data_IF_709187244540
#
_entry.id   IF_709187244540
#
_cell.length_a   1.000
_cell.length_b   1.000
_cell.length_c   1.000
_cell.angle_alpha   90.00
_cell.angle_beta   90.00
_cell.angle_gamma   90.00
#
_symmetry.space_group_name_H-M   'P 1'
#
loop_
_entity.id
_entity.type
_entity.pdbx_description
1 polymer ?
#
# COMPACT_ATOMS: atom_id res chain seq x y z
N UNK A 1 -9.03 -48.62 -4.61
CA UNK A 1 -9.84 -47.16 -4.08
C UNK A 1 -9.37 -46.64 -3.50
N UNK A 2 -8.56 -46.93 -2.07
CA UNK A 2 -8.35 -45.99 -0.85
C UNK A 2 -7.17 -45.50 -1.68
N UNK A 3 -6.32 -45.69 -2.79
CA UNK A 3 -5.29 -45.10 -3.43
C UNK A 3 -5.44 -44.09 -4.06
N UNK A 4 -6.80 -44.61 -4.76
CA UNK A 4 -7.29 -43.18 -5.56
C UNK A 4 -7.89 -41.84 -5.01
N UNK A 5 -8.58 -42.12 -3.58
CA UNK A 5 -8.85 -41.03 -3.42
C UNK A 5 -7.33 -40.43 -2.38
N UNK A 6 -6.67 -40.92 -1.93
CA UNK A 6 -5.36 -40.32 -1.80
C UNK A 6 -4.43 -39.63 -2.60
N UNK A 7 -5.12 -40.39 -4.15
CA UNK A 7 -4.19 -39.29 -5.41
C UNK A 7 -4.88 -38.06 -5.57
N UNK A 8 -6.40 -37.97 -5.33
CA UNK A 8 -7.34 -37.29 -5.88
C UNK A 8 -7.32 -35.96 -4.64
N UNK A 9 -6.86 -36.56 -3.16
CA UNK A 9 -6.74 -35.50 -2.35
C UNK A 9 -5.84 -34.25 -2.67
N UNK A 10 -4.52 -35.48 -2.97
CA UNK A 10 -3.30 -34.62 -2.82
C UNK A 10 -3.46 -33.83 -4.09
N UNK A 11 -4.29 -33.89 -5.11
CA UNK A 11 -4.00 -33.33 -6.63
C UNK A 11 -5.07 -32.21 -6.07
N UNK A 12 -5.85 -32.18 -5.59
CA UNK A 12 -6.68 -31.28 -5.14
C UNK A 12 -6.36 -30.46 -4.00
N UNK A 13 -5.35 -30.70 -3.11
CA UNK A 13 -4.59 -29.72 -2.21
C UNK A 13 -3.62 -29.22 -3.11
N UNK A 14 -2.84 -29.81 -4.13
CA UNK A 14 -1.81 -29.26 -4.47
C UNK A 14 -2.02 -28.33 -5.90
N UNK A 15 -3.58 -28.35 -6.26
CA UNK A 15 -4.02 -27.60 -6.96
C UNK A 15 -4.79 -26.25 -6.48
N UNK A 16 -5.34 -26.36 -5.44
CA UNK A 16 -5.88 -25.46 -3.86
C UNK A 16 -4.92 -24.66 -3.74
N UNK A 17 -3.33 -25.00 -4.29
CA UNK A 17 -2.19 -24.47 -2.97
C UNK A 17 -1.95 -23.84 -4.59
N UNK A 18 -1.72 -24.21 -5.57
CA UNK A 18 -1.30 -23.82 -6.66
C UNK A 18 -2.08 -22.68 -7.55
N UNK A 19 -3.73 -22.63 -6.88
CA UNK A 19 -4.40 -21.67 -6.87
C UNK A 19 -3.64 -19.90 -6.32
N UNK A 20 -2.58 -20.04 -6.73
CA UNK A 20 -1.90 -18.76 -6.50
C UNK A 20 -2.68 -17.95 -6.95
N UNK A 21 -3.02 -16.73 -6.62
CA UNK A 21 -4.48 -15.80 -6.42
C UNK A 21 -4.28 -15.43 -8.06
N UNK A 22 -4.29 -16.12 -8.52
CA UNK A 22 -4.88 -15.65 -10.20
C UNK A 22 -5.24 -14.17 -10.11
N UNK A 23 -4.71 -13.40 -11.12
CA UNK A 23 -4.68 -11.88 -10.68
C UNK A 23 -5.76 -12.01 -12.36
N UNK A 24 -7.11 -12.19 -11.02
CA UNK A 24 -7.89 -11.88 -12.72
C UNK A 24 -8.08 -10.53 -13.35
N UNK A 25 -7.02 -10.93 -14.88
CA UNK A 25 -7.43 -9.52 -15.55
C UNK A 25 -8.68 -8.78 -15.26
N UNK A 26 -8.88 -7.85 -14.58
CA UNK A 26 -9.78 -6.66 -14.39
C UNK A 26 -10.47 -6.19 -15.86
N UNK A 27 -11.21 -6.19 -16.39
CA UNK A 27 -11.24 -5.36 -17.36
C UNK A 27 -10.50 -3.78 -17.29
N UNK A 28 -10.46 -3.68 -18.50
CA UNK A 28 -9.36 -2.05 -18.75
C UNK A 28 -10.10 -1.09 -18.37
N UNK A 29 -11.88 -1.20 -18.95
CA UNK A 29 -12.72 0.00 -18.65
C UNK A 29 -12.85 0.21 -16.81
N UNK A 30 -13.12 -1.02 -16.14
CA UNK A 30 -13.04 -1.01 -14.72
C UNK A 30 -11.27 0.12 -14.49
N UNK A 31 -10.66 -0.14 -14.84
CA UNK A 31 -9.12 0.78 -14.23
C UNK A 31 -9.39 1.93 -14.51
N UNK A 32 -9.50 1.93 -15.83
CA UNK A 32 -9.97 3.47 -16.39
C UNK A 32 -10.74 4.67 -15.49
N UNK A 33 -12.26 3.90 -14.96
CA UNK A 33 -12.83 3.94 -14.42
C UNK A 33 -12.42 4.67 -12.85
N UNK A 34 -11.53 3.43 -12.13
CA UNK A 34 -10.98 4.32 -11.00
C UNK A 34 -9.71 5.36 -11.51
N UNK A 35 -8.99 5.61 -12.63
CA UNK A 35 -8.05 6.50 -12.73
C UNK A 35 -8.89 7.89 -13.12
N UNK A 36 -10.14 7.87 -13.93
CA UNK A 36 -10.90 9.06 -13.58
C UNK A 36 -11.75 9.51 -12.43
N UNK A 37 -11.69 8.60 -11.61
CA UNK A 37 -12.45 8.89 -10.04
C UNK A 37 -11.17 9.67 -9.54
N UNK A 38 -10.30 9.34 -9.42
CA UNK A 38 -9.20 9.38 -9.08
C UNK A 38 -8.76 11.07 -9.35
N UNK A 39 -8.74 11.16 -10.90
CA UNK A 39 -8.15 12.64 -11.88
C UNK A 39 -9.58 13.58 -11.46
N UNK A 40 -10.49 13.23 -11.48
CA UNK A 40 -11.83 14.07 -11.24
C UNK A 40 -12.16 14.69 -9.79
N UNK A 41 -11.65 13.86 -8.57
CA UNK A 41 -11.54 14.58 -7.55
C UNK A 41 -10.11 15.25 -6.97
N UNK A 42 -9.02 14.82 -7.77
CA UNK A 42 -8.07 15.81 -7.11
C UNK A 42 -8.54 17.18 -8.44
N UNK A 43 -8.90 17.07 -9.80
CA UNK A 43 -9.44 18.47 -10.17
C UNK A 43 -10.27 19.17 -9.20
N UNK A 44 -11.23 18.79 -8.77
CA UNK A 44 -12.55 19.44 -8.06
C UNK A 44 -12.31 19.87 -6.89
N UNK A 45 -10.64 19.23 -5.94
CA UNK A 45 -9.93 19.80 -4.87
C UNK A 45 -9.48 21.48 -5.59
N UNK A 46 -9.01 21.52 -6.79
CA UNK A 46 -8.68 22.77 -7.21
C UNK A 46 -9.24 23.93 -7.21
N UNK A 47 -10.63 23.45 -7.84
CA UNK A 47 -11.71 23.87 -7.80
C UNK A 47 -12.66 24.73 -6.86
N UNK A 48 -12.43 23.99 -5.86
CA UNK A 48 -12.62 24.43 -4.44
C UNK A 48 -12.02 25.63 -4.02
N UNK A 49 -12.63 26.25 -3.37
CA UNK A 49 -12.59 27.81 -2.78
C UNK A 49 -13.17 27.85 -1.11
N UNK A 50 -13.01 28.26 -0.13
CA UNK A 50 -13.64 28.40 1.02
C UNK A 50 -12.69 28.10 1.69
N UNK A 51 -13.66 27.31 3.10
CA UNK A 51 -13.65 26.41 4.23
C UNK A 51 -13.09 25.03 4.06
N UNK A 52 -11.78 24.46 5.12
CA UNK A 52 -11.26 23.70 4.88
C UNK A 52 -12.14 22.37 4.71
N UNK A 53 -13.54 22.04 5.41
CA UNK A 53 -14.92 21.27 5.10
C UNK A 53 -15.09 20.92 3.11
N UNK A 54 -15.08 22.35 3.10
CA UNK A 54 -15.58 21.55 1.74
C UNK A 54 -14.70 20.85 0.64
N UNK A 55 -13.31 20.88 1.30
CA UNK A 55 -12.16 19.93 0.44
C UNK A 55 -12.66 18.11 0.71
N UNK A 56 -13.22 18.25 1.58
CA UNK A 56 -13.77 16.58 2.29
C UNK A 56 -14.41 15.59 1.11
N UNK A 57 -15.84 16.47 0.73
CA UNK A 57 -16.24 15.50 -0.58
C UNK A 57 -15.39 15.33 -1.79
N UNK A 58 -14.34 16.13 -2.60
CA UNK A 58 -13.21 15.61 -3.67
C UNK A 58 -12.25 14.95 -2.78
N UNK A 59 -11.64 15.09 -1.55
CA UNK A 59 -10.84 14.17 -1.30
C UNK A 59 -11.50 12.56 -0.59
N UNK A 60 -12.70 12.30 -0.26
CA UNK A 60 -12.99 11.31 -0.11
C UNK A 60 -13.14 10.82 -1.78
N UNK A 61 -13.74 11.35 -2.85
CA UNK A 61 -14.01 10.68 -3.98
C UNK A 61 -12.63 10.11 -4.30
N UNK A 62 -11.27 11.31 -4.29
CA UNK A 62 -10.37 10.45 -4.50
C UNK A 62 -9.56 9.69 -3.65
N UNK A 63 -9.71 9.34 -2.56
CA UNK A 63 -9.50 7.96 -1.92
C UNK A 63 -10.22 7.03 -2.73
N UNK A 64 -11.49 7.18 -3.60
CA UNK A 64 -12.17 6.01 -3.67
C UNK A 64 -11.00 5.34 -4.98
N UNK A 65 -10.93 6.59 -5.91
CA UNK A 65 -10.10 6.50 -7.02
C UNK A 65 -8.88 5.75 -6.77
N UNK A 66 -7.96 6.11 -5.70
CA UNK A 66 -6.74 5.94 -5.04
C UNK A 66 -7.04 4.29 -4.77
N UNK A 67 -8.15 3.67 -3.84
CA UNK A 67 -8.60 2.45 -3.30
C UNK A 67 -8.16 2.09 -5.00
N UNK A 68 -8.63 1.89 -6.05
CA UNK A 68 -8.74 1.28 -7.08
C UNK A 68 -7.78 1.32 -7.95
N UNK A 69 -6.69 1.98 -7.89
CA UNK A 69 -5.75 2.22 -8.53
C UNK A 69 -4.86 1.21 -7.86
N UNK A 70 -4.37 1.34 -6.66
CA UNK A 70 -3.86 0.10 -5.58
C UNK A 70 -4.57 -1.34 -5.88
N UNK A 71 -5.70 -1.47 -5.91
CA UNK A 71 -6.32 -2.77 -5.95
C UNK A 71 -6.28 -3.43 -7.36
N UNK A 72 -6.35 -2.71 -8.51
CA UNK A 72 -6.39 -3.05 -10.40
C UNK A 72 -5.34 -2.77 -11.05
N UNK A 73 -4.95 -1.16 -10.66
CA UNK A 73 -3.98 -0.69 -11.70
C UNK A 73 -2.71 -1.15 -11.64
N UNK A 74 -2.33 -0.57 -10.55
CA UNK A 74 -0.95 -1.00 -10.04
C UNK A 74 -0.28 -2.31 -10.16
N UNK A 75 -0.88 -3.44 -9.74
CA UNK A 75 -0.89 -5.07 -10.45
C UNK A 75 -0.85 -5.29 -11.76
N UNK A 76 -1.35 -4.50 -12.05
CA UNK A 76 -1.89 -5.08 -13.56
C UNK A 76 -0.70 -4.37 -14.32
N UNK A 77 -0.56 -3.30 -13.98
CA UNK A 77 0.84 -2.58 -14.83
C UNK A 77 1.87 -3.18 -14.34
N UNK A 78 2.57 -3.69 -13.22
CA UNK A 78 4.01 -4.77 -12.69
C UNK A 78 3.79 -5.92 -13.79
N UNK A 79 2.86 -6.62 -13.93
CA UNK A 79 2.49 -7.94 -14.66
C UNK A 79 2.49 -7.31 -16.36
N UNK A 80 2.33 -6.91 -17.03
CA UNK A 80 1.94 -6.46 -18.24
C UNK A 80 3.00 -5.00 -18.65
N UNK A 81 3.99 -5.25 -17.94
CA UNK A 81 5.61 -4.70 -18.33
C UNK A 81 6.56 -5.88 -18.56
N UNK A 82 6.14 -6.74 -18.66
CA UNK A 82 7.06 -7.96 -18.66
C UNK A 82 7.53 -8.24 -19.34
N UNK A 83 7.36 -7.73 -21.02
CA UNK A 83 8.26 -7.83 -22.43
C UNK A 83 9.49 -6.71 -22.10
N UNK A 84 9.18 -5.69 -21.57
CA UNK A 84 10.13 -4.65 -22.02
C UNK A 84 11.31 -4.46 -20.51
N UNK A 85 11.34 -5.77 -19.80
CA UNK A 85 12.23 -5.99 -18.42
C UNK A 85 13.31 -6.92 -18.91
N UNK A 86 14.62 -6.05 -19.17
CA UNK A 86 15.57 -6.81 -19.33
C UNK A 86 16.88 -7.55 -18.33
N UNK A 87 15.48 -7.44 -17.14
CA UNK A 87 16.04 -8.49 -15.86
C UNK A 87 15.20 -9.27 -14.94
N UNK A 88 15.48 -10.60 -15.48
CA UNK A 88 14.53 -11.64 -14.68
C UNK A 88 13.89 -11.09 -13.48
N UNK A 89 15.43 -10.58 -12.78
CA UNK A 89 15.15 -10.36 -10.95
C UNK A 89 14.12 -9.01 -10.68
N UNK A 90 14.12 -8.49 -11.21
CA UNK A 90 13.52 -6.87 -11.63
C UNK A 90 11.72 -7.40 -11.75
N UNK A 91 11.47 -8.07 -12.70
CA UNK A 91 10.39 -9.22 -12.70
C UNK A 91 9.61 -10.19 -11.25
N UNK A 92 10.62 -10.26 -10.77
CA UNK A 92 9.46 -11.43 -9.93
C UNK A 92 9.49 -10.09 -9.09
N UNK A 93 10.61 -9.16 -8.63
CA UNK A 93 10.36 -8.18 -7.53
C UNK A 93 9.06 -7.60 -7.76
N UNK A 94 8.64 -7.03 -8.85
CA UNK A 94 7.08 -6.04 -9.88
C UNK A 94 6.82 -7.13 -9.27
N UNK A 95 5.94 -8.12 -9.60
CA UNK A 95 5.11 -9.68 -9.63
C UNK A 95 4.78 -9.39 -8.15
N UNK A 96 5.66 -9.34 -7.22
CA UNK A 96 5.75 -9.53 -5.82
C UNK A 96 5.00 -8.35 -4.89
N UNK A 97 5.78 -7.28 -5.47
CA UNK A 97 4.79 -6.11 -5.18
C UNK A 97 3.44 -5.87 -5.57
N UNK A 98 2.89 -5.96 -6.92
CA UNK A 98 1.96 -6.26 -7.09
C UNK A 98 0.68 -7.13 -6.60
N UNK A 99 1.26 -8.17 -6.48
CA UNK A 99 0.46 -8.99 -5.31
C UNK A 99 0.24 -8.41 -3.71
N UNK A 100 1.79 -7.95 -3.43
CA UNK A 100 1.52 -7.29 -2.02
C UNK A 100 0.66 -6.22 -1.79
N UNK A 101 0.37 -5.47 -2.92
CA UNK A 101 -0.17 -3.90 -3.15
C UNK A 101 -2.11 -4.21 -2.74
N UNK A 102 -2.18 -6.00 -4.04
CA UNK A 102 -3.51 -6.11 -4.41
C UNK A 102 -4.10 -6.41 -2.85
N UNK A 103 -3.15 -7.40 -2.14
CA UNK A 103 -3.97 -8.14 -0.89
C UNK A 103 -3.95 -6.97 0.35
N UNK A 104 -3.32 -5.86 0.58
CA UNK A 104 -3.03 -4.61 0.81
C UNK A 104 -3.95 -3.71 1.15
N UNK A 105 -4.13 -3.26 -0.17
CA UNK A 105 -5.27 -2.15 -1.22
C UNK A 105 -6.15 -1.62 -0.32
N UNK A 106 -7.22 -2.31 0.44
CA UNK A 106 -7.87 -2.08 1.74
C UNK A 106 -7.33 -1.40 2.75
N UNK A 107 -5.79 -1.61 3.46
CA UNK A 107 -5.69 -1.07 4.88
C UNK A 107 -4.68 0.25 3.81
N UNK A 108 -4.09 -0.08 2.50
CA UNK A 108 -3.27 1.29 1.95
C UNK A 108 -4.70 2.35 2.13
N UNK A 109 -5.79 2.17 1.13
CA UNK A 109 -7.28 2.90 1.01
C UNK A 109 -7.38 3.42 2.28
N UNK A 110 -7.49 2.55 3.34
CA UNK A 110 -7.72 3.16 4.42
C UNK A 110 -6.84 4.14 5.49
N UNK A 111 -5.78 4.21 4.95
CA UNK A 111 -4.45 4.61 5.68
C UNK A 111 -4.20 5.72 4.71
N UNK A 112 -4.89 5.81 3.53
CA UNK A 112 -4.93 7.24 2.53
C UNK A 112 -5.88 8.19 2.88
N UNK A 113 -7.22 7.24 3.34
CA UNK A 113 -8.45 8.35 3.73
C UNK A 113 -7.77 9.04 5.12
N UNK A 114 -7.30 8.34 6.02
CA UNK A 114 -6.95 8.91 7.35
C UNK A 114 -5.94 9.98 6.87
N UNK A 115 -5.06 9.93 6.13
CA UNK A 115 -4.16 11.19 6.12
C UNK A 115 -4.70 12.37 4.81
N UNK A 116 -5.71 12.02 3.71
CA UNK A 116 -6.24 12.97 2.91
C UNK A 116 -7.85 13.49 3.46
N UNK A 117 -8.35 12.81 4.42
CA UNK A 117 -9.50 13.36 4.68
C UNK A 117 -9.42 14.03 6.22
N UNK A 118 -9.05 12.80 6.98
CA UNK A 118 -9.09 12.97 8.95
C UNK A 118 -8.10 14.20 8.99
N UNK A 119 -6.90 14.50 8.49
CA UNK A 119 -6.15 15.41 8.81
C UNK A 119 -6.75 16.57 8.33
N UNK A 120 -7.15 17.45 7.44
CA UNK A 120 -7.90 18.48 7.09
C UNK A 120 -8.83 18.75 8.00
N UNK A 121 -10.10 17.73 8.56
CA UNK A 121 -10.92 18.14 9.31
C UNK A 121 -9.89 18.11 11.30
N UNK A 122 -9.20 17.31 11.83
CA UNK A 122 -8.53 17.81 12.40
C UNK A 122 -7.95 19.60 12.50
N UNK A 123 -7.26 19.64 11.31
CA UNK A 123 -6.67 21.11 11.48
C UNK A 123 -7.55 22.28 10.92
N UNK A 124 -9.11 21.59 10.67
CA UNK A 124 -10.73 22.73 10.95
C UNK A 124 -10.62 23.12 12.19
N UNK A 125 -10.48 22.34 13.32
CA UNK A 125 -10.58 22.35 14.85
C UNK A 125 -9.59 23.53 15.33
N UNK A 126 -10.30 23.70 16.61
CA UNK A 126 -9.55 24.88 17.18
C UNK A 126 -8.48 24.56 17.94
N UNK A 127 -6.89 24.62 17.65
CA UNK A 127 -5.98 24.33 18.52
C UNK A 127 -5.99 23.90 20.15
N UNK A 128 -7.11 25.11 20.74
CA UNK A 128 -7.26 25.00 21.87
C UNK A 128 -8.03 24.11 22.83
N UNK A 129 -9.28 23.54 21.42
CA UNK A 129 -10.38 22.92 22.24
C UNK A 129 -9.82 21.04 22.58
N UNK A 130 -10.82 20.45 23.70
CA UNK A 130 -9.85 19.33 23.79
C UNK A 130 -10.73 18.11 22.85
N UNK A 131 -11.58 18.37 21.92
CA UNK A 131 -11.55 18.05 20.60
C UNK A 131 -10.63 17.93 19.93
N UNK A 132 -9.84 18.68 19.89
CA UNK A 132 -8.68 18.96 18.56
C UNK A 132 -7.32 18.04 19.40
N UNK A 133 -6.97 17.95 20.52
CA UNK A 133 -5.80 16.75 21.91
C UNK A 133 -6.77 15.56 21.53
N UNK A 134 -8.23 15.35 21.22
CA UNK A 134 -8.83 13.79 21.59
C UNK A 134 -8.50 13.44 19.81
N UNK A 135 -8.65 13.91 18.92
CA UNK A 135 -8.37 13.92 17.88
C UNK A 135 -7.52 13.90 17.21
N UNK A 136 -6.49 14.49 17.94
CA UNK A 136 -4.86 14.13 17.56
C UNK A 136 -4.60 12.81 18.30
N UNK A 137 -5.08 12.39 19.04
CA UNK A 137 -4.58 11.18 20.01
C UNK A 137 -5.33 10.14 19.14
N UNK A 138 -6.47 10.23 18.98
CA UNK A 138 -7.53 9.18 18.27
C UNK A 138 -6.71 8.73 16.68
N UNK A 139 -6.10 10.37 15.97
CA UNK A 139 -5.85 9.78 14.63
C UNK A 139 -4.07 8.76 14.75
N UNK A 140 -3.61 9.37 15.82
CA UNK A 140 -2.10 8.48 15.74
C UNK A 140 -2.27 7.31 16.49
N UNK A 141 -3.48 6.70 17.54
CA UNK A 141 -3.96 5.51 17.43
C UNK A 141 -4.19 4.93 16.23
N UNK A 142 -4.95 5.58 15.25
CA UNK A 142 -5.70 4.77 14.35
C UNK A 142 -4.34 4.36 13.12
N UNK A 143 -3.68 5.40 12.76
CA UNK A 143 -2.39 5.33 11.90
C UNK A 143 -1.62 4.18 12.15
N UNK A 144 -1.68 4.03 13.37
CA UNK A 144 -0.68 2.80 14.13
C UNK A 144 -1.01 1.78 14.14
N UNK A 145 -2.54 1.70 14.56
CA UNK A 145 -2.89 -0.11 14.08
C UNK A 145 -2.94 -0.11 12.55
N UNK A 146 -3.78 0.76 11.38
CA UNK A 146 -3.61 0.15 9.78
C UNK A 146 -2.05 -0.36 9.98
N UNK A 147 -1.18 0.41 10.34
CA UNK A 147 0.23 0.59 9.82
C UNK A 147 0.51 -1.13 9.98
N UNK A 148 -0.16 -1.83 11.51
CA UNK A 148 0.52 -2.85 11.99
C UNK A 148 -0.97 -4.21 11.50
N UNK A 149 -1.48 -3.48 10.82
CA UNK A 149 -2.26 -4.56 10.56
C UNK A 149 -2.13 -4.57 8.78
N UNK A 150 -1.20 -4.05 8.18
CA UNK A 150 -0.59 -3.71 6.88
C UNK A 150 0.69 -5.02 7.25
N UNK A 151 1.39 -4.71 8.46
CA UNK A 151 2.50 -5.23 8.69
C UNK A 151 2.13 -6.94 8.67
N UNK A 152 1.16 -7.22 9.39
CA UNK A 152 0.52 -8.61 9.75
C UNK A 152 0.19 -9.15 8.38
N UNK A 153 -0.50 -8.43 7.88
CA UNK A 153 -0.97 -9.05 6.21
C UNK A 153 0.61 -9.20 5.30
N UNK A 154 1.28 -8.75 5.61
CA UNK A 154 2.69 -8.46 4.51
C UNK A 154 3.03 -9.82 5.47
N UNK A 155 3.25 -9.97 6.75
CA UNK A 155 4.04 -11.52 7.46
C UNK A 155 3.39 -12.84 6.75
N UNK A 156 1.80 -12.61 6.71
CA UNK A 156 1.51 -14.07 6.13
C UNK A 156 1.48 -14.18 4.67
N UNK A 157 2.00 -13.11 3.97
CA UNK A 157 2.10 -13.38 2.44
C UNK A 157 3.70 -13.78 2.62
N UNK A 158 4.54 -13.65 3.13
CA UNK A 158 5.26 -13.78 3.24
C UNK A 158 5.82 -15.46 3.29
N UNK A 159 5.02 -16.58 3.89
CA UNK A 159 5.10 -17.94 3.88
C UNK A 159 5.16 -18.41 2.59
N UNK A 160 4.36 -17.92 1.87
CA UNK A 160 4.12 -18.14 0.44
C UNK A 160 5.48 -17.47 -0.45
N UNK A 161 5.87 -16.44 0.21
CA UNK A 161 6.92 -15.75 -0.70
C UNK A 161 8.28 -16.75 -0.48
N UNK A 162 8.29 -17.41 0.65
CA UNK A 162 9.85 -18.20 1.39
C UNK A 162 9.79 -19.48 0.13
N UNK A 163 8.47 -20.17 0.15
CA UNK A 163 8.41 -21.20 -0.69
C UNK A 163 9.13 -20.83 -2.35
N UNK A 164 8.65 -19.86 -2.95
CA UNK A 164 9.28 -19.83 -3.68
C UNK A 164 10.84 -18.90 -3.73
N UNK A 165 11.15 -18.56 -3.03
CA UNK A 165 12.69 -18.15 -2.66
C UNK A 165 13.59 -19.49 -2.57
N UNK A 166 13.08 -20.61 -1.64
CA UNK A 166 13.58 -21.68 -1.43
C UNK A 166 13.26 -22.24 -3.03
N UNK A 167 12.90 -22.23 -4.18
CA UNK A 167 12.69 -22.94 -5.53
C UNK A 167 14.08 -21.61 -5.82
N UNK A 168 14.04 -20.60 -6.00
CA UNK A 168 15.30 -19.53 -6.57
C UNK A 168 16.57 -20.16 -6.02
N UNK A 169 16.48 -20.29 -4.64
CA UNK A 169 17.97 -21.09 -4.67
C UNK A 169 17.98 -22.46 -5.05
N UNK A 170 17.54 -23.21 -5.17
CA UNK A 170 17.60 -24.46 -5.81
C UNK A 170 17.95 -23.71 -7.33
N UNK A 171 17.57 -23.20 -7.82
CA UNK A 171 17.98 -22.90 -9.44
C UNK A 171 18.99 -22.39 -9.42
N UNK A 172 20.02 -21.83 -8.45
CA UNK A 172 21.01 -21.02 -8.36
C UNK A 172 21.46 -19.69 -7.80
N UNK A 173 20.21 -18.95 -7.49
CA UNK A 173 20.42 -17.87 -7.40
C UNK A 173 20.86 -17.49 -5.48
N UNK A 174 21.87 -16.97 -5.19
CA UNK A 174 22.89 -17.00 -4.14
C UNK A 174 21.91 -16.02 -3.23
N UNK A 175 22.29 -16.15 -1.92
CA UNK A 175 21.42 -15.53 -0.65
C UNK A 175 21.71 -14.23 -0.84
N UNK A 176 22.80 -13.21 -1.53
CA UNK A 176 23.15 -12.08 -1.16
C UNK A 176 22.11 -11.47 -2.27
N UNK A 177 20.98 -12.37 -3.63
CA UNK A 177 20.45 -11.64 -4.33
C UNK A 177 19.19 -12.17 -3.90
N UNK A 178 18.93 -13.09 -3.28
CA UNK A 178 17.81 -12.90 -2.88
C UNK A 178 17.21 -11.90 -1.55
N UNK A 179 18.41 -11.34 -0.64
CA UNK A 179 18.43 -10.20 0.13
C UNK A 179 18.01 -8.98 -0.64
N UNK A 180 18.80 -9.19 -1.46
CA UNK A 180 18.35 -7.80 -2.45
C UNK A 180 17.26 -7.54 -3.14
N UNK A 181 16.76 -8.55 -3.59
CA UNK A 181 15.49 -8.65 -4.27
C UNK A 181 14.35 -7.98 -3.43
N UNK A 182 14.86 -9.09 -1.79
CA UNK A 182 13.46 -8.40 -0.59
C UNK A 182 13.71 -7.09 -0.37
N UNK A 183 15.04 -6.44 -0.49
CA UNK A 183 15.49 -5.47 -0.14
C UNK A 183 14.07 -4.14 -1.21
N UNK A 184 14.12 -4.65 -2.43
CA UNK A 184 14.04 -3.67 -3.52
C UNK A 184 12.39 -3.59 -3.65
N UNK A 185 11.83 -4.91 -3.27
CA UNK A 185 10.76 -5.47 -3.14
C UNK A 185 9.49 -4.23 -2.00
N UNK A 186 10.62 -4.11 -0.87
CA UNK A 186 9.93 -3.52 0.06
C UNK A 186 10.02 -1.82 -0.25
N UNK A 187 11.50 -1.20 -0.47
CA UNK A 187 11.20 -0.32 -1.38
C UNK A 187 10.37 0.29 -1.85
N UNK A 188 10.22 -0.75 -3.20
CA UNK A 188 9.08 -0.29 -4.56
C UNK A 188 7.71 -0.26 -4.11
N UNK A 189 7.29 -1.19 -2.65
CA UNK A 189 5.93 -1.19 -1.88
C UNK A 189 6.31 0.20 -1.29
N UNK A 190 7.05 0.53 -0.40
CA UNK A 190 6.64 1.81 0.26
C UNK A 190 6.47 3.05 -1.26
N UNK A 191 7.38 3.43 -1.96
CA UNK A 191 7.18 4.33 -2.83
C UNK A 191 5.47 4.56 -3.71
N UNK A 192 5.31 3.04 -3.81
CA UNK A 192 3.88 3.18 -4.76
C UNK A 192 2.83 3.90 -3.39
N UNK A 193 2.87 3.03 -2.32
CA UNK A 193 2.12 3.95 -0.82
C UNK A 193 1.83 5.25 -0.67
N UNK A 194 3.57 6.24 -1.14
CA UNK A 194 3.32 6.91 -0.15
C UNK A 194 3.51 7.97 -1.86
N UNK A 195 3.40 7.50 -3.35
CA UNK A 195 3.51 8.90 -4.61
C UNK A 195 2.28 9.07 -4.82
N UNK A 196 1.13 7.83 -4.87
CA UNK A 196 -0.08 7.81 -5.09
C UNK A 196 -0.78 8.95 -4.44
N UNK A 197 -0.89 9.12 -2.80
CA UNK A 197 -1.37 10.06 -2.19
C UNK A 197 -0.51 11.51 -2.05
N UNK A 198 0.41 11.38 -2.82
CA UNK A 198 0.97 12.80 -2.60
C UNK A 198 0.75 13.99 -3.17
N UNK A 199 -0.02 13.91 -4.51
CA UNK A 199 -0.40 15.07 -4.96
C UNK A 199 -1.39 16.22 -4.48
N UNK A 200 -2.69 15.17 -3.61
CA UNK A 200 -3.38 15.58 -2.64
C UNK A 200 -2.97 15.95 -1.37
N UNK A 201 -1.87 15.39 -1.18
CA UNK A 201 -1.12 16.11 -0.13
C UNK A 201 -0.20 16.96 0.14
N UNK A 202 0.37 17.09 -0.86
CA UNK A 202 0.76 18.91 -2.11
C UNK A 202 0.22 19.89 -1.67
N UNK A 203 -1.33 19.40 -2.05
CA UNK A 203 -1.98 20.89 -2.43
C UNK A 203 -2.66 21.03 -1.13
N UNK A 204 -2.88 19.95 -0.40
CA UNK A 204 -3.66 20.41 1.23
C UNK A 204 -2.70 21.36 1.85
N UNK A 205 -1.11 20.51 1.88
CA UNK A 205 0.06 21.47 2.53
C UNK A 205 -0.38 23.16 1.56
N UNK A 206 -0.43 23.50 0.50
CA UNK A 206 -0.90 24.76 -0.22
C UNK A 206 -1.65 25.27 0.52
N UNK A 207 -2.64 25.13 0.26
CA UNK A 207 -4.00 25.81 1.43
C UNK A 207 -4.03 25.73 2.77
N UNK A 208 -3.02 25.14 3.49
CA UNK A 208 -2.77 25.28 5.05
C UNK A 208 -1.70 26.29 4.91
N UNK A 209 -0.67 26.76 4.31
CA UNK A 209 0.40 27.69 3.85
C UNK A 209 -0.38 29.23 3.66
N UNK A 210 -1.78 29.07 3.33
CA UNK A 210 -2.41 30.06 3.07
C UNK A 210 -3.32 30.85 3.90
N UNK A 211 -3.68 29.44 4.99
CA UNK A 211 -4.85 29.77 5.95
C UNK A 211 -4.36 30.56 7.07
N UNK A 212 -3.21 29.83 7.72
CA UNK A 212 -2.33 29.12 8.78
C UNK A 212 -1.04 28.76 8.79
N UNK A 213 0.06 29.76 9.35
CA UNK A 213 1.64 28.83 9.18
C UNK A 213 1.36 27.90 10.66
N UNK A 214 0.62 28.08 11.53
CA UNK A 214 0.47 27.24 12.65
C UNK A 214 0.01 26.11 12.43
N UNK A 215 -0.73 25.77 11.39
CA UNK A 215 -1.67 24.45 11.05
C UNK A 215 -0.68 23.95 10.18
N UNK A 216 0.05 24.75 9.47
CA UNK A 216 1.32 23.79 8.44
C UNK A 216 2.03 22.96 9.55
N UNK A 217 2.61 23.24 10.60
CA UNK A 217 3.39 23.09 11.37
C UNK A 217 2.83 21.47 11.78
N UNK A 218 1.40 21.44 12.52
CA UNK A 218 0.90 20.64 12.97
C UNK A 218 0.66 19.46 11.75
N UNK A 219 0.28 19.50 10.22
CA UNK A 219 0.08 19.26 9.26
C UNK A 219 1.72 18.61 9.16
N UNK A 220 2.39 19.11 8.87
CA UNK A 220 3.88 18.82 8.56
C UNK A 220 4.08 17.32 10.09
N UNK A 221 4.28 17.50 11.04
CA UNK A 221 4.18 17.11 11.98
C UNK A 221 3.45 15.54 12.02
N UNK A 222 2.44 15.62 11.81
CA UNK A 222 1.58 15.04 11.44
C UNK A 222 1.68 13.52 9.69
N UNK A 223 2.33 14.17 9.33
CA UNK A 223 2.85 13.47 8.07
C UNK A 223 4.35 12.74 8.33
N UNK A 224 4.85 13.82 8.67
CA UNK A 224 6.31 13.24 9.27
C UNK A 224 5.90 11.96 10.19
N UNK A 225 5.24 11.55 11.24
CA UNK A 225 4.74 10.58 12.06
C UNK A 225 4.21 9.26 10.72
N UNK A 226 3.52 9.72 10.12
CA UNK A 226 3.21 8.76 8.85
C UNK A 226 4.11 8.18 8.61
N UNK A 227 5.09 8.95 7.63
CA UNK A 227 6.39 8.36 7.00
C UNK A 227 7.18 7.34 7.69
N UNK A 228 7.39 8.12 9.16
CA UNK A 228 8.11 7.25 10.07
C UNK A 228 7.56 5.94 10.64
N UNK A 229 6.65 5.61 10.78
CA UNK A 229 6.07 4.42 10.94
C UNK A 229 5.70 3.57 9.96
N UNK A 230 5.73 4.34 9.07
CA UNK A 230 5.55 3.32 8.02
C UNK A 230 6.75 2.79 7.63
N UNK A 231 7.94 3.72 7.51
CA UNK A 231 9.30 3.38 7.77
C UNK A 231 9.44 2.14 8.06
N UNK A 232 9.03 2.42 9.45
CA UNK A 232 9.32 1.53 10.85
C UNK A 232 8.86 -0.10 10.54
N UNK A 233 7.61 0.28 9.67
CA UNK A 233 6.75 -0.78 9.16
C UNK A 233 7.69 -1.84 8.17
N UNK A 234 8.28 -0.81 7.51
CA UNK A 234 8.93 -1.72 6.20
C UNK A 234 10.10 -2.12 6.70
N UNK A 235 11.07 -1.76 7.40
CA UNK A 235 12.31 -2.07 8.38
C UNK A 235 12.02 -3.46 9.08
N UNK A 236 11.07 -3.83 9.59
CA UNK A 236 10.22 -4.61 10.67
C UNK A 236 10.15 -5.96 9.46
N UNK A 237 9.26 -5.35 8.59
CA UNK A 237 9.15 -6.26 7.53
C UNK A 237 10.42 -7.12 6.77
N UNK A 238 11.06 -6.28 6.39
CA UNK A 238 12.78 -6.61 5.88
C UNK A 238 13.53 -7.58 6.88
N UNK A 239 13.20 -7.26 8.26
CA UNK A 239 14.08 -7.91 9.20
C UNK A 239 14.07 -9.17 9.35
N UNK A 240 12.29 -9.50 9.73
CA UNK A 240 11.67 -11.02 9.63
C UNK A 240 11.82 -11.59 8.61
N UNK A 241 11.62 -10.94 7.26
CA UNK A 241 12.17 -11.76 5.99
C UNK A 241 13.47 -12.34 6.10
N UNK A 242 14.74 -11.27 6.09
CA UNK A 242 15.38 -11.64 6.12
C UNK A 242 16.11 -13.18 7.01
N UNK A 243 15.59 -12.91 8.25
CA UNK A 243 15.61 -14.19 9.31
C UNK A 243 15.03 -15.28 9.07
N UNK A 244 14.04 -15.37 8.35
CA UNK A 244 13.25 -16.18 7.17
C UNK A 244 13.87 -16.85 6.41
N UNK A 245 14.75 -16.30 5.27
CA UNK A 245 15.67 -16.49 4.83
C UNK A 245 16.64 -17.54 5.11
N UNK A 246 17.29 -17.04 6.46
CA UNK A 246 18.45 -18.17 6.84
C UNK A 246 17.97 -18.98 7.48
N UNK A 247 16.92 -19.36 8.05
CA UNK A 247 16.84 -20.47 8.51
C UNK A 247 15.56 -21.36 7.48
N UNK A 248 15.47 -21.13 6.04
CA UNK A 248 15.17 -21.78 4.59
C UNK A 248 16.38 -22.70 4.34
N UNK A 249 17.79 -22.22 4.87
CA UNK A 249 18.67 -22.90 4.90
C UNK A 249 18.62 -24.39 5.79
#
# INVERSE_FOLDING_TARGET
LIGQLHKSDIYTLINDENKVQAIHFVSFKKMMMYLLIYLIGFCSIITVEGNLINYIPPTALGVIGMYGLYRYLLPQLFLKNKKNLKGKQIYICLSHVGLMIKSTASLIGLLTLLITVLLPVLASQNIESNEFVTGMISYLFIVAMVIISILYKMNMEKKNKMKEFSILNKVGYVYSDLKKMLLKENILYFICVLVIPLPYLIFMAREFILMNSTMLFFYSGLFIYYVVTLLICLLLNYHAGKIQLLKGE
#
